data_IF_499130220056
#
_entry.id   IF_499130220056
#
_cell.length_a   1.000
_cell.length_b   1.000
_cell.length_c   1.000
_cell.angle_alpha   90.00
_cell.angle_beta   90.00
_cell.angle_gamma   90.00
#
_symmetry.space_group_name_H-M   'P 1'
#
loop_
_entity.id
_entity.type
_entity.pdbx_description
1 polymer ?
#
# COMPACT_ATOMS: atom_id res chain seq x y z
N UNK A 1 -3.52 -10.38 15.39
CA UNK A 1 -4.61 -8.98 14.97
C UNK A 1 -4.94 -9.16 13.33
N UNK A 2 -5.96 -9.43 13.45
CA UNK A 2 -6.89 -9.84 11.98
C UNK A 2 -6.23 -8.29 10.84
N UNK A 3 -5.82 -9.01 9.63
CA UNK A 3 -5.63 -7.80 8.32
C UNK A 3 -6.97 -7.81 7.64
N UNK A 4 -7.50 -6.90 7.60
CA UNK A 4 -8.05 -6.68 6.58
C UNK A 4 -7.73 -6.46 5.12
N UNK A 5 -8.44 -6.32 3.81
CA UNK A 5 -8.20 -6.32 2.70
C UNK A 5 -8.86 -4.77 2.14
N UNK A 6 -8.45 -3.57 1.48
CA UNK A 6 -8.79 -2.30 1.68
C UNK A 6 -9.21 -2.80 -0.12
N UNK A 7 -10.22 -1.86 -1.02
CA UNK A 7 -9.90 -1.94 -2.10
C UNK A 7 -10.21 -0.66 -2.81
N UNK A 8 -9.88 0.02 -4.02
CA UNK A 8 -9.25 1.23 -4.22
C UNK A 8 -10.53 2.10 -3.94
N UNK A 9 -11.69 2.39 -3.56
CA UNK A 9 -12.54 3.29 -2.85
C UNK A 9 -11.85 3.50 -1.50
N UNK A 10 -11.85 2.71 -0.50
CA UNK A 10 -11.15 2.73 0.74
C UNK A 10 -9.87 3.17 0.45
N UNK A 11 -8.91 2.46 0.01
CA UNK A 11 -7.62 3.37 0.02
C UNK A 11 -7.44 4.83 -0.28
N UNK A 12 -8.50 4.99 -1.39
CA UNK A 12 -8.25 6.52 -2.09
C UNK A 12 -8.87 7.54 -0.33
N UNK A 13 -10.02 7.01 0.09
CA UNK A 13 -11.16 7.75 0.89
C UNK A 13 -9.64 7.68 2.39
N UNK A 14 -9.10 6.80 2.34
CA UNK A 14 -8.11 6.79 3.27
C UNK A 14 -6.63 7.75 3.42
N UNK A 15 -5.93 7.41 1.97
CA UNK A 15 -4.99 8.05 1.70
C UNK A 15 -5.11 9.30 1.51
N UNK A 16 -6.43 9.93 0.79
CA UNK A 16 -6.84 11.21 0.12
C UNK A 16 -6.31 11.07 -1.24
N UNK A 17 -5.36 10.20 -1.71
CA UNK A 17 -5.23 10.21 -3.33
C UNK A 17 -5.68 9.66 -4.10
N UNK A 18 -6.21 10.02 -5.04
CA UNK A 18 -6.70 9.70 -6.33
C UNK A 18 -5.83 8.39 -6.91
N UNK A 19 -6.98 7.47 -8.07
CA UNK A 19 -6.74 6.07 -8.35
C UNK A 19 -5.42 6.46 -9.10
N UNK A 20 -5.49 7.25 -9.72
CA UNK A 20 -4.20 7.37 -10.90
C UNK A 20 -2.91 7.84 -10.06
N UNK A 21 -3.04 8.82 -9.11
CA UNK A 21 -1.84 8.92 -8.07
C UNK A 21 -1.45 7.45 -7.69
N UNK A 22 -2.40 6.49 -6.89
CA UNK A 22 -1.82 5.38 -6.05
C UNK A 22 -1.24 4.99 -7.47
N UNK A 23 -1.47 4.65 -8.39
CA UNK A 23 -1.04 3.50 -9.37
C UNK A 23 0.55 4.02 -9.73
N UNK A 24 0.75 5.88 -10.34
CA UNK A 24 1.68 6.81 -10.68
C UNK A 24 2.55 5.69 -9.43
N UNK A 25 2.69 6.20 -7.96
CA UNK A 25 2.91 5.61 -6.81
C UNK A 25 3.79 4.05 -6.75
N UNK A 26 2.80 3.19 -7.32
CA UNK A 26 3.19 1.97 -7.26
C UNK A 26 4.03 1.96 -8.49
N UNK A 27 4.22 2.69 -9.48
CA UNK A 27 5.01 2.33 -10.68
C UNK A 27 6.50 3.13 -10.26
N UNK A 28 6.44 4.06 -9.04
CA UNK A 28 7.41 4.55 -8.80
C UNK A 28 8.58 4.07 -7.56
N UNK A 29 7.55 2.79 -6.93
CA UNK A 29 7.78 1.79 -5.73
C UNK A 29 7.99 3.12 -4.30
N UNK A 30 6.34 3.63 -4.45
CA UNK A 30 6.58 4.56 -3.11
C UNK A 30 5.15 4.16 -2.83
N UNK A 31 4.38 3.14 -3.46
CA UNK A 31 2.90 1.92 -2.85
C UNK A 31 3.42 0.69 -2.98
N UNK A 32 3.05 -0.02 -2.33
CA UNK A 32 2.60 -1.55 -2.55
C UNK A 32 1.99 -1.83 -3.47
N UNK A 33 2.32 -3.15 -4.31
CA UNK A 33 1.69 -3.32 -5.09
C UNK A 33 0.18 -3.95 -4.65
N UNK A 34 -0.90 -4.08 -5.55
CA UNK A 34 -1.93 -4.19 -4.85
C UNK A 34 -1.50 -5.85 -4.98
N UNK A 35 -2.76 -6.47 -4.19
CA UNK A 35 -3.22 -8.12 -4.10
C UNK A 35 -4.07 -8.87 -4.83
N UNK A 36 -3.86 -9.53 -5.68
CA UNK A 36 -4.75 -10.03 -6.59
C UNK A 36 -5.99 -10.49 -5.88
N UNK A 37 -7.24 -10.18 -5.91
CA UNK A 37 -8.07 -11.46 -5.11
C UNK A 37 -9.04 -11.86 -5.76
N UNK A 38 -8.82 -11.57 -7.40
CA UNK A 38 -9.83 -12.76 -8.34
C UNK A 38 -9.23 -12.12 -9.76
N UNK A 39 -9.62 -12.68 -10.58
CA UNK A 39 -9.77 -12.50 -12.00
C UNK A 39 -9.59 -10.75 -12.36
N UNK A 40 -10.31 -10.31 -11.45
CA UNK A 40 -10.89 -8.29 -11.64
C UNK A 40 -10.90 -7.60 -10.65
N UNK A 41 -10.32 -8.42 -9.62
CA UNK A 41 -10.56 -8.05 -8.07
C UNK A 41 -9.34 -7.50 -7.65
N UNK A 42 -8.74 -6.52 -6.92
CA UNK A 42 -7.26 -6.00 -6.46
C UNK A 42 -7.73 -5.41 -4.86
N UNK A 43 -6.42 -5.73 -4.15
CA UNK A 43 -6.82 -4.93 -2.99
C UNK A 43 -5.32 -4.39 -2.14
N UNK A 44 -5.71 -3.87 -0.91
CA UNK A 44 -4.58 -3.21 -0.34
C UNK A 44 -4.43 -4.47 1.20
N UNK A 45 -3.70 -4.65 1.94
CA UNK A 45 -3.17 -5.12 2.87
C UNK A 45 -3.32 -3.99 4.03
N UNK A 46 -4.97 -3.11 4.81
CA UNK A 46 -5.21 -2.68 5.71
C UNK A 46 -3.69 -1.92 6.42
N UNK A 47 -3.07 -2.85 7.13
CA UNK A 47 -1.72 -2.63 7.83
C UNK A 47 -0.87 -1.98 6.81
N UNK A 48 -0.34 -1.83 5.53
CA UNK A 48 0.18 -1.69 4.25
C UNK A 48 0.35 -0.39 4.41
N UNK A 49 -1.41 0.12 4.23
CA UNK A 49 -1.92 0.98 3.83
C UNK A 49 -1.57 2.11 5.41
N UNK A 50 -2.05 2.00 6.06
CA UNK A 50 -1.34 2.65 7.44
C UNK A 50 -0.16 3.11 7.40
N UNK A 51 0.50 2.17 7.00
CA UNK A 51 2.00 2.24 7.53
C UNK A 51 2.63 3.05 6.55
N UNK A 52 2.01 3.22 5.21
CA UNK A 52 2.24 3.96 3.97
C UNK A 52 2.29 5.44 4.48
N UNK A 53 0.68 5.21 4.88
CA UNK A 53 -0.12 6.87 5.29
C UNK A 53 0.91 7.18 6.56
N UNK A 54 1.01 6.82 7.75
CA UNK A 54 1.49 7.21 8.61
C UNK A 54 3.14 7.86 8.00
N UNK A 55 4.35 6.94 6.94
CA UNK A 55 5.64 7.36 6.68
C UNK A 55 4.93 8.60 6.31
N UNK A 56 4.35 8.74 5.37
CA UNK A 56 3.89 10.48 4.83
C UNK A 56 3.45 11.16 5.81
N UNK A 57 3.33 11.00 6.47
CA UNK A 57 2.83 11.79 7.94
C UNK A 57 4.55 12.54 9.12
N UNK A 58 5.02 10.96 8.50
CA UNK A 58 6.02 11.26 9.34
C UNK A 58 7.17 12.14 8.64
N UNK A 59 6.96 12.38 7.35
CA UNK A 59 8.09 13.15 6.57
C UNK A 59 8.99 12.03 6.10
N UNK A 60 9.11 10.74 5.87
CA UNK A 60 9.80 10.19 5.54
C UNK A 60 10.00 10.70 3.97
N UNK A 61 11.35 10.10 3.47
CA UNK A 61 12.17 10.49 2.22
C UNK A 61 11.55 9.22 1.32
N UNK A 62 11.62 9.58 0.13
CA UNK A 62 11.25 9.16 -1.19
C UNK A 62 11.93 7.41 -0.63
N UNK A 63 13.27 7.33 -0.59
CA UNK A 63 14.63 6.74 -0.55
C UNK A 63 13.89 5.45 0.91
N UNK A 64 13.49 6.05 1.71
CA UNK A 64 12.68 5.85 3.12
C UNK A 64 11.32 4.79 2.76
N UNK A 65 10.76 5.30 2.18
CA UNK A 65 9.17 5.17 1.80
C UNK A 65 9.49 4.03 0.78
N UNK A 66 10.54 3.72 -0.53
CA UNK A 66 10.96 2.72 -1.39
C UNK A 66 11.64 1.20 -0.36
N UNK A 67 11.85 1.83 0.47
CA UNK A 67 12.61 0.30 1.52
C UNK A 67 11.51 0.38 2.23
N UNK A 68 10.79 1.10 2.74
CA UNK A 68 9.36 0.53 3.95
C UNK A 68 8.35 -0.38 2.57
N UNK A 69 8.67 -0.39 1.19
CA UNK A 69 7.61 -0.63 0.42
C UNK A 69 8.27 -2.67 0.19
N UNK A 70 9.55 -1.87 -0.44
CA UNK A 70 10.07 -3.73 -0.11
C UNK A 70 9.91 -4.17 0.84
N UNK A 71 9.73 -3.84 2.57
CA UNK A 71 9.72 -4.55 3.61
C UNK A 71 8.48 -5.20 3.49
N UNK A 72 7.09 -4.40 3.01
CA UNK A 72 5.77 -4.47 3.40
C UNK A 72 5.69 -6.05 2.11
N UNK A 73 6.23 -5.67 1.37
CA UNK A 73 5.57 -6.52 0.42
C UNK A 73 6.14 -8.05 0.34
N UNK A 74 7.49 -7.94 1.00
CA UNK A 74 8.67 -9.21 1.74
C UNK A 74 7.80 -10.01 2.66
N UNK A 75 7.25 -8.97 3.75
CA UNK A 75 6.30 -9.76 4.27
C UNK A 75 5.36 -10.15 4.33
N UNK A 76 4.60 -9.82 3.47
CA UNK A 76 3.57 -10.58 2.62
C UNK A 76 4.02 -12.29 2.71
N UNK A 77 4.83 -12.91 2.36
CA UNK A 77 5.46 -14.02 2.26
C UNK A 77 5.10 -15.28 3.82
N UNK A 78 5.43 -14.21 4.71
CA UNK A 78 5.71 -15.01 5.87
C UNK A 78 4.18 -14.65 6.55
N UNK A 79 3.10 -13.79 5.96
CA UNK A 79 1.76 -13.49 6.82
C UNK A 79 1.04 -15.06 6.76
N UNK A 80 1.14 -15.93 6.90
CA UNK A 80 0.00 -17.16 6.95
C UNK A 80 -0.52 -17.16 8.42
#
# INVERSE_FOLDING_TARGET
MTRTILRIPAVKSESGLSRSTIYLRISERLWTKPVALGPRAVGWPSDEVAALIAARIAGRSDEEIRALVAKLEAARKDAM
#
